data_IF_052573651354
#
_entry.id   IF_052573651354
#
_cell.length_a   1.000
_cell.length_b   1.000
_cell.length_c   1.000
_cell.angle_alpha   90.00
_cell.angle_beta   90.00
_cell.angle_gamma   90.00
#
_symmetry.space_group_name_H-M   'P 1'
#
loop_
_entity.id
_entity.type
_entity.pdbx_description
1 polymer ?
#
# COMPACT_ATOMS: atom_id res chain seq x y z
N UNK A 1 9.87 13.40 -9.98
CA UNK A 1 9.06 12.11 -10.01
C UNK A 1 9.48 11.06 -11.14
N UNK A 2 9.85 9.91 -11.49
CA UNK A 2 10.49 8.93 -12.25
C UNK A 2 8.86 8.58 -12.93
N UNK A 3 8.93 8.79 -14.45
CA UNK A 3 7.53 8.56 -14.69
C UNK A 3 7.46 6.91 -15.00
N UNK A 4 6.41 5.98 -14.02
CA UNK A 4 5.89 4.96 -14.11
C UNK A 4 4.79 4.72 -14.32
N UNK A 5 4.30 3.71 -14.91
CA UNK A 5 2.99 3.02 -15.28
C UNK A 5 2.72 2.28 -14.07
N UNK A 6 1.14 2.73 -13.80
CA UNK A 6 0.44 1.94 -12.47
C UNK A 6 -1.09 1.54 -13.12
N UNK A 7 -1.39 -0.04 -13.05
CA UNK A 7 -2.54 -0.62 -13.34
C UNK A 7 -2.72 -1.23 -12.20
N UNK A 8 -4.32 -1.41 -11.59
CA UNK A 8 -4.83 -2.50 -10.70
C UNK A 8 -5.10 -3.88 -11.50
N UNK A 9 -4.25 -4.97 -10.81
CA UNK A 9 -4.35 -6.09 -11.44
C UNK A 9 -5.59 -6.86 -10.58
N UNK A 10 -6.09 -6.70 -9.70
CA UNK A 10 -7.48 -7.07 -8.88
C UNK A 10 -7.90 -6.08 -7.73
N UNK A 11 -8.77 -6.33 -7.69
CA UNK A 11 -9.40 -5.56 -6.59
C UNK A 11 -8.88 -4.96 -5.23
N UNK A 12 -7.82 -5.44 -4.64
CA UNK A 12 -6.75 -5.39 -3.61
C UNK A 12 -5.21 -5.44 -4.23
N UNK A 13 -5.11 -5.24 -5.75
CA UNK A 13 -3.57 -5.41 -5.75
C UNK A 13 -3.38 -4.56 -7.27
N UNK A 14 -2.60 -3.41 -6.69
CA UNK A 14 -2.21 -2.90 -8.02
C UNK A 14 -0.62 -3.10 -8.23
N UNK A 15 -0.21 -3.18 -9.51
CA UNK A 15 1.12 -3.11 -9.91
C UNK A 15 1.66 -1.75 -10.57
N UNK A 16 2.71 -1.74 -10.49
CA UNK A 16 3.25 -0.47 -10.80
C UNK A 16 5.16 -0.78 -11.32
N UNK A 17 4.89 -0.08 -12.99
CA UNK A 17 6.51 -0.42 -13.42
C UNK A 17 7.21 0.70 -13.84
N UNK A 18 7.91 0.70 -12.92
CA UNK A 18 9.48 1.98 -13.02
C UNK A 18 10.47 1.75 -13.90
N UNK A 19 10.43 2.51 -15.07
CA UNK A 19 11.07 2.47 -16.02
C UNK A 19 12.50 3.45 -15.70
N UNK A 20 13.81 3.09 -16.02
CA UNK A 20 15.12 3.51 -15.74
C UNK A 20 15.08 3.67 -13.83
N UNK A 21 14.48 2.56 -12.99
CA UNK A 21 14.69 3.30 -12.03
C UNK A 21 15.22 1.57 -11.66
N UNK A 22 16.46 1.38 -10.03
CA UNK A 22 16.50 0.25 -9.74
C UNK A 22 16.42 0.40 -8.04
N UNK A 23 16.72 -1.01 -7.55
CA UNK A 23 15.36 -0.62 -6.45
C UNK A 23 16.04 -0.44 -5.37
N UNK A 24 17.21 0.17 -5.62
CA UNK A 24 17.19 1.28 -4.22
C UNK A 24 16.33 2.77 -4.05
N UNK A 25 16.54 3.07 -5.54
CA UNK A 25 15.43 4.36 -6.04
C UNK A 25 14.23 4.04 -5.46
N UNK A 26 13.53 2.79 -6.22
CA UNK A 26 12.34 1.91 -6.14
C UNK A 26 11.63 2.18 -4.76
N UNK A 27 12.61 1.51 -3.97
CA UNK A 27 13.11 1.17 -2.28
C UNK A 27 12.63 2.74 -1.63
N UNK A 28 12.72 3.53 -2.26
CA UNK A 28 13.14 4.66 -1.34
C UNK A 28 11.64 5.73 -1.45
N UNK A 29 11.38 5.17 -2.87
CA UNK A 29 10.05 5.57 -3.05
C UNK A 29 8.33 5.23 -2.63
N UNK A 30 9.04 3.91 -2.33
CA UNK A 30 7.86 3.06 -1.37
C UNK A 30 7.99 3.33 -0.10
N UNK A 31 9.28 3.60 0.50
CA UNK A 31 9.65 4.57 1.76
C UNK A 31 8.62 5.61 1.96
N UNK A 32 8.93 6.89 1.42
CA UNK A 32 8.40 7.68 0.85
C UNK A 32 6.69 7.84 1.28
N UNK A 33 6.35 6.74 0.28
CA UNK A 33 5.25 6.01 -0.06
C UNK A 33 4.30 6.02 1.22
N UNK A 34 5.17 4.72 2.29
CA UNK A 34 4.57 4.39 3.19
C UNK A 34 4.38 5.46 4.49
N UNK A 35 5.72 6.82 4.42
CA UNK A 35 5.22 8.00 4.98
C UNK A 35 4.20 8.70 4.97
N UNK A 36 3.88 9.08 4.07
CA UNK A 36 3.08 9.86 3.83
C UNK A 36 1.84 9.25 3.66
N UNK A 37 1.58 7.98 3.55
CA UNK A 37 0.07 6.64 3.78
C UNK A 37 -0.20 6.69 5.31
N UNK A 38 1.13 6.73 5.83
CA UNK A 38 0.45 6.62 7.45
C UNK A 38 0.40 8.01 8.60
N UNK A 39 0.62 9.12 7.75
CA UNK A 39 0.45 10.49 8.21
C UNK A 39 -1.04 11.10 8.04
N UNK A 40 -1.02 10.75 6.65
CA UNK A 40 -2.47 11.24 5.86
C UNK A 40 -3.25 10.11 5.48
N UNK A 41 -2.78 9.45 4.89
CA UNK A 41 -3.36 8.20 3.72
C UNK A 41 -4.43 7.48 5.05
N UNK A 42 -4.42 7.16 6.09
CA UNK A 42 -4.89 6.60 7.11
C UNK A 42 -6.27 7.24 7.50
N UNK A 43 -5.77 8.42 7.77
CA UNK A 43 -6.84 9.23 8.46
C UNK A 43 -7.97 9.87 7.65
N UNK A 44 -7.68 9.85 6.14
CA UNK A 44 -8.60 9.91 5.06
C UNK A 44 -9.61 8.71 4.54
N UNK A 45 -8.89 7.89 5.23
CA UNK A 45 -9.93 6.53 4.56
C UNK A 45 -10.55 6.77 5.85
N UNK A 46 -10.25 6.30 7.13
CA UNK A 46 -11.03 6.46 8.16
C UNK A 46 -12.34 7.65 7.93
N UNK A 47 -12.25 8.84 7.86
CA UNK A 47 -12.69 9.95 7.47
C UNK A 47 -13.76 9.37 6.24
N UNK A 48 -13.75 9.13 5.68
CA UNK A 48 -14.41 8.52 4.30
C UNK A 48 -14.97 7.69 4.75
N UNK A 49 -14.51 6.35 5.54
CA UNK A 49 -15.96 5.47 6.32
C UNK A 49 -16.82 5.68 6.95
N UNK A 50 -16.34 6.94 8.15
CA UNK A 50 -17.32 6.96 8.89
C UNK A 50 -18.40 8.33 8.00
N UNK A 51 -18.32 8.80 7.02
CA UNK A 51 -19.04 9.70 6.07
C UNK A 51 -20.18 8.99 5.62
N UNK A 52 -20.22 8.08 4.79
CA UNK A 52 -20.48 6.81 4.44
C UNK A 52 -21.15 5.76 5.86
N UNK A 53 -20.39 5.86 6.56
CA UNK A 53 -21.67 5.04 7.98
C UNK A 53 -21.13 5.26 9.04
N UNK A 54 -21.53 6.17 10.03
CA UNK A 54 -21.13 6.52 11.21
C UNK A 54 -21.00 5.84 12.20
N UNK A 55 -21.33 4.36 11.90
CA UNK A 55 -21.31 3.68 12.80
C UNK A 55 -20.17 2.44 12.13
N UNK A 56 -19.53 2.59 11.18
CA UNK A 56 -18.60 2.02 11.30
C UNK A 56 -17.69 1.04 12.22
N UNK A 57 -17.55 -0.11 12.49
CA UNK A 57 -16.97 -0.56 13.61
C UNK A 57 -15.45 -0.50 12.89
N UNK A 58 -14.35 -0.66 13.86
CA UNK A 58 -13.45 -0.51 13.73
C UNK A 58 -12.50 -1.30 13.09
N UNK A 59 -12.25 -0.89 11.80
CA UNK A 59 -11.23 -2.45 10.66
C UNK A 59 -9.54 -2.01 10.87
N UNK A 60 -9.27 -3.46 10.74
CA UNK A 60 -8.04 -3.40 10.45
C UNK A 60 -7.73 -3.49 9.04
N UNK A 61 -6.48 -3.25 8.42
CA UNK A 61 -6.03 -3.31 7.33
C UNK A 61 -4.33 -3.23 7.22
N UNK A 62 -3.94 -4.36 6.56
CA UNK A 62 -1.79 -4.26 5.82
C UNK A 62 -2.48 -4.01 4.78
N UNK A 63 -1.22 -3.11 4.46
CA UNK A 63 -0.87 -3.00 2.75
C UNK A 63 0.83 -3.47 2.63
N UNK A 64 0.75 -4.25 2.05
CA UNK A 64 2.48 -5.14 1.63
C UNK A 64 2.58 -4.79 0.09
N UNK A 65 3.84 -4.63 -0.59
CA UNK A 65 4.26 -4.37 -1.25
C UNK A 65 5.91 -5.22 -1.56
N UNK A 66 6.06 -5.58 -2.47
CA UNK A 66 7.43 -6.52 -2.84
C UNK A 66 7.85 -5.48 -4.48
N UNK A 67 9.30 -6.00 -4.12
CA UNK A 67 10.18 -5.03 -5.45
C UNK A 67 10.66 -6.36 -5.86
N UNK A 68 10.59 -5.97 -7.59
CA UNK A 68 11.61 -6.92 -7.92
C UNK A 68 12.52 -5.78 -9.44
N UNK A 69 13.44 -6.30 -9.67
CA UNK A 69 14.29 -6.13 -10.31
C UNK A 69 14.15 -6.30 -12.19
N UNK A 70 13.40 -6.00 -13.27
CA UNK A 70 13.30 -6.39 -14.28
C UNK A 70 14.42 -6.57 -15.38
N UNK A 71 14.75 -7.89 -15.91
CA UNK A 71 16.09 -8.28 -16.43
C UNK A 71 15.87 -8.58 -17.78
N UNK A 72 16.32 -7.86 -19.29
CA UNK A 72 16.02 -8.06 -20.44
C UNK A 72 15.54 -9.74 -21.06
N UNK A 73 16.02 -10.56 -19.86
CA UNK A 73 15.86 -11.99 -20.52
C UNK A 73 14.92 -12.98 -19.66
N UNK A 74 14.37 -11.60 -18.88
CA UNK A 74 12.90 -12.25 -18.15
C UNK A 74 11.59 -11.95 -18.49
N UNK A 75 10.55 -12.39 -19.17
CA UNK A 75 9.24 -12.11 -19.13
C UNK A 75 8.66 -11.35 -17.95
N UNK A 76 7.85 -10.21 -18.75
CA UNK A 76 7.51 -9.46 -18.00
C UNK A 76 6.49 -9.91 -16.38
N UNK A 77 5.87 -10.92 -16.87
CA UNK A 77 4.61 -11.81 -15.80
C UNK A 77 5.83 -12.28 -14.80
N UNK A 78 6.65 -13.17 -14.95
CA UNK A 78 7.55 -13.48 -14.14
C UNK A 78 8.00 -12.44 -13.26
N UNK A 79 8.65 -11.30 -13.61
CA UNK A 79 9.32 -10.30 -12.88
C UNK A 79 8.06 -9.66 -11.64
N UNK A 80 6.68 -9.29 -12.30
CA UNK A 80 6.00 -9.12 -11.28
C UNK A 80 5.60 -10.69 -10.17
N UNK A 81 5.72 -12.07 -10.85
CA UNK A 81 5.43 -13.06 -9.87
C UNK A 81 6.94 -13.08 -8.31
N UNK A 82 7.61 -12.33 -9.06
CA UNK A 82 8.89 -12.42 -8.17
C UNK A 82 8.45 -11.47 -7.61
N UNK A 83 8.01 -10.10 -7.72
CA UNK A 83 7.98 -9.03 -6.59
C UNK A 83 6.81 -9.48 -5.66
N UNK A 84 5.52 -9.75 -6.39
CA UNK A 84 4.48 -10.64 -5.73
C UNK A 84 4.95 -11.96 -4.62
N UNK A 85 6.10 -12.32 -4.79
CA UNK A 85 6.39 -13.55 -3.80
C UNK A 85 7.44 -12.70 -2.55
N UNK A 86 8.39 -11.42 -3.42
CA UNK A 86 9.21 -10.86 -2.00
C UNK A 86 7.71 -10.01 -1.05
N UNK A 87 6.74 -9.88 -1.67
CA UNK A 87 5.87 -8.73 -0.31
C UNK A 87 6.10 -9.04 1.03
N UNK A 88 6.31 -7.92 1.31
CA UNK A 88 6.57 -7.30 2.51
C UNK A 88 5.64 -6.64 3.32
N UNK A 89 4.99 -6.67 4.80
CA UNK A 89 3.71 -5.54 5.36
C UNK A 89 5.04 -3.77 5.32
N UNK A 90 3.97 -3.05 4.38
CA UNK A 90 4.52 -1.68 4.38
C UNK A 90 4.20 -0.81 5.11
N UNK A 91 2.75 -1.18 5.67
CA UNK A 91 1.84 -0.82 6.58
C UNK A 91 0.87 -1.17 7.17
N UNK A 92 0.28 -1.10 8.35
CA UNK A 92 -0.73 -1.43 9.00
C UNK A 92 -1.38 -0.44 9.67
N UNK A 93 -2.73 -0.44 9.52
CA UNK A 93 -3.63 0.46 10.28
C UNK A 93 -4.75 -0.27 11.15
N UNK A 94 -4.50 0.13 12.40
CA UNK A 94 -5.42 -0.53 13.19
C UNK A 94 -5.84 0.62 13.95
N UNK A 95 -7.79 0.77 13.70
CA UNK A 95 -7.98 2.14 14.65
C UNK A 95 -7.75 1.92 15.98
N UNK A 96 -8.10 2.92 17.47
CA UNK A 96 -8.10 2.73 18.57
C UNK A 96 -9.78 2.66 18.40
N UNK A 97 -9.69 1.81 18.87
CA UNK A 97 -11.57 1.21 19.50
C UNK A 97 -11.01 2.05 20.97
N UNK A 98 -11.22 3.25 21.19
CA UNK A 98 -11.65 3.95 22.42
C UNK A 98 -13.03 3.32 23.12
N UNK A 99 -12.96 2.20 24.10
CA UNK A 99 -13.91 1.61 24.70
C UNK A 99 -15.23 3.03 24.64
N UNK A 100 -15.99 2.55 24.24
CA UNK A 100 -17.33 3.17 25.08
C UNK A 100 -17.49 2.97 26.48
N UNK A 101 -16.53 2.58 27.38
CA UNK A 101 -16.86 2.64 28.92
C UNK A 101 -17.34 3.88 29.33
N UNK A 102 -18.82 3.68 29.39
CA UNK A 102 -19.48 4.87 30.27
C UNK A 102 -19.98 5.86 30.01
N UNK A 103 -21.00 6.05 29.06
CA UNK A 103 -21.79 7.41 29.62
C UNK A 103 -21.78 6.65 31.52
N UNK A 104 -21.98 7.77 32.41
CA UNK A 104 -22.82 8.11 33.49
C UNK A 104 -22.55 9.96 34.14
#
# INVERSE_FOLDING_TARGET
AVGGFSARRSINQFGTVLPFSDLEETGRILEDFTRDFRKNGLIKIENAARQVNPSVSCFEFSISAGLARGHPNVELDAIMEIAELKREPIAQFQCNIENLTNKN
#
